data_IF_647494863114
#
_entry.id   IF_647494863114
#
_cell.length_a   1.000
_cell.length_b   1.000
_cell.length_c   1.000
_cell.angle_alpha   90.00
_cell.angle_beta   90.00
_cell.angle_gamma   90.00
#
_symmetry.space_group_name_H-M   'P 1'
#
loop_
_entity.id
_entity.type
_entity.pdbx_description
1 polymer ?
#
# COMPACT_ATOMS: atom_id res chain seq x y z
N UNK A 1 -1.35 25.75 -52.89
CA UNK A 1 -2.73 25.22 -51.90
C UNK A 1 -2.86 23.52 -52.23
N UNK A 2 -3.12 22.85 -51.01
CA UNK A 2 -3.49 21.81 -51.03
C UNK A 2 -5.24 21.87 -51.31
N UNK A 3 -5.81 21.32 -52.28
CA UNK A 3 -7.02 21.86 -52.77
C UNK A 3 -8.25 20.31 -51.88
N UNK A 4 -8.07 20.54 -50.51
CA UNK A 4 -9.08 19.81 -50.07
C UNK A 4 -9.81 20.45 -49.25
N UNK A 5 -11.04 19.73 -49.51
CA UNK A 5 -12.68 20.72 -48.76
C UNK A 5 -12.07 19.99 -47.39
N UNK A 6 -12.66 21.78 -46.72
CA UNK A 6 -12.49 22.01 -44.80
C UNK A 6 -13.14 20.83 -44.17
N UNK A 7 -14.50 20.39 -44.68
CA UNK A 7 -15.25 19.19 -44.26
C UNK A 7 -14.28 18.24 -43.55
N UNK A 8 -13.46 17.69 -44.98
CA UNK A 8 -12.43 16.45 -45.20
C UNK A 8 -11.31 16.34 -43.96
N UNK A 9 -10.77 17.77 -43.68
CA UNK A 9 -9.65 18.14 -42.98
C UNK A 9 -10.59 18.10 -41.85
N UNK A 10 -11.89 18.42 -41.62
CA UNK A 10 -11.89 18.71 -39.84
C UNK A 10 -12.59 17.17 -39.45
N UNK A 11 -13.07 16.51 -40.18
CA UNK A 11 -13.49 15.17 -39.83
C UNK A 11 -12.42 14.47 -39.27
N UNK A 12 -11.00 14.28 -40.29
CA UNK A 12 -9.99 13.66 -40.06
C UNK A 12 -9.42 14.50 -38.23
N UNK A 13 -9.48 15.51 -37.97
CA UNK A 13 -9.44 16.15 -36.79
C UNK A 13 -10.04 15.63 -35.74
N UNK A 14 -11.62 15.68 -36.34
CA UNK A 14 -12.14 14.81 -35.18
C UNK A 14 -12.11 13.82 -34.78
N UNK A 15 -12.46 12.91 -36.15
CA UNK A 15 -11.97 11.23 -35.60
C UNK A 15 -10.44 11.12 -34.88
N UNK A 16 -9.52 11.65 -34.95
CA UNK A 16 -8.00 11.44 -34.83
C UNK A 16 -8.39 12.10 -32.95
N UNK A 17 -9.22 13.28 -32.68
CA UNK A 17 -9.37 14.03 -31.04
C UNK A 17 -10.05 12.50 -30.75
N UNK A 18 -11.42 12.15 -30.97
CA UNK A 18 -12.02 10.69 -30.42
C UNK A 18 -10.75 9.56 -30.25
N UNK A 19 -9.99 9.24 -31.35
CA UNK A 19 -9.55 8.30 -30.79
C UNK A 19 -8.21 8.23 -30.11
N UNK A 20 -7.92 9.70 -29.84
CA UNK A 20 -7.27 9.85 -29.23
C UNK A 20 -7.33 10.05 -27.41
N UNK A 21 -8.81 10.18 -27.16
CA UNK A 21 -9.70 9.96 -26.10
C UNK A 21 -9.76 8.38 -25.72
N UNK A 22 -9.93 7.65 -26.64
CA UNK A 22 -10.27 6.51 -26.24
C UNK A 22 -9.46 5.44 -26.26
N UNK A 23 -7.65 6.14 -26.71
CA UNK A 23 -6.76 5.57 -26.19
C UNK A 23 -6.53 5.59 -24.92
N UNK A 24 -6.55 6.87 -24.73
CA UNK A 24 -6.43 7.71 -22.73
C UNK A 24 -7.31 6.97 -22.45
N UNK A 25 -8.36 6.72 -22.20
CA UNK A 25 -9.63 5.97 -21.34
C UNK A 25 -9.19 4.29 -21.48
N UNK A 26 -8.19 3.75 -22.11
CA UNK A 26 -8.27 2.32 -22.55
C UNK A 26 -7.07 1.78 -21.20
N UNK A 27 -6.53 2.79 -20.64
CA UNK A 27 -5.91 3.05 -19.22
C UNK A 27 -6.60 2.31 -18.02
N UNK A 28 -8.09 2.75 -17.84
CA UNK A 28 -8.95 2.74 -16.86
C UNK A 28 -9.30 1.53 -16.92
N UNK A 29 -9.48 0.53 -17.88
CA UNK A 29 -10.54 -0.47 -18.64
C UNK A 29 -10.81 -1.34 -17.70
N UNK A 30 -9.48 -1.65 -16.87
CA UNK A 30 -9.54 -2.55 -15.33
C UNK A 30 -9.73 -2.09 -14.56
N UNK A 31 -10.11 -0.85 -14.17
CA UNK A 31 -11.17 -0.28 -13.30
C UNK A 31 -12.49 -0.87 -12.82
N UNK A 32 -12.42 -1.03 -12.08
CA UNK A 32 -13.73 -1.82 -11.74
C UNK A 32 -14.24 -0.95 -10.25
N UNK A 33 -15.46 -0.46 -10.06
CA UNK A 33 -16.64 0.62 -9.25
C UNK A 33 -16.71 -0.66 -8.22
N UNK A 34 -16.37 0.36 -6.90
CA UNK A 34 -16.84 0.23 -5.56
C UNK A 34 -17.87 -0.21 -5.42
N UNK A 35 -18.94 0.62 -6.40
CA UNK A 35 -20.78 0.24 -6.25
C UNK A 35 -20.87 -0.22 -7.19
N UNK A 36 -20.17 -1.26 -7.79
CA UNK A 36 -20.63 -2.42 -8.84
C UNK A 36 -21.17 -3.62 -7.90
N UNK A 37 -22.39 -4.04 -7.94
CA UNK A 37 -22.90 -5.51 -6.82
C UNK A 37 -21.55 -6.74 -7.43
N UNK A 38 -21.40 -6.91 -6.58
CA UNK A 38 -20.36 -8.50 -6.67
C UNK A 38 -21.75 -9.30 -7.00
N UNK A 39 -22.71 -9.73 -6.40
CA UNK A 39 -23.54 -10.97 -6.27
C UNK A 39 -25.35 -9.82 -6.06
N UNK A 40 -26.02 -10.15 -5.86
CA UNK A 40 -27.37 -10.58 -5.73
C UNK A 40 -28.01 -11.61 -5.02
N UNK A 41 -29.04 -11.33 -3.82
CA UNK A 41 -29.41 -12.37 -3.98
C UNK A 41 -30.79 -12.55 -4.02
N UNK A 42 -31.90 -13.54 -3.54
CA UNK A 42 -33.08 -13.80 -4.04
C UNK A 42 -34.08 -12.85 -4.11
N UNK A 43 -33.68 -12.00 -2.93
CA UNK A 43 -34.86 -10.92 -3.07
C UNK A 43 -34.20 -9.75 -2.94
N UNK A 44 -33.26 -8.96 -3.93
CA UNK A 44 -32.93 -8.59 -4.63
C UNK A 44 -31.63 -7.25 -3.67
N UNK A 45 -31.35 -8.07 -3.03
CA UNK A 45 -30.00 -7.67 -2.12
C UNK A 45 -28.56 -7.43 -2.59
N UNK A 46 -28.09 -5.95 -2.80
CA UNK A 46 -26.81 -6.15 -3.46
C UNK A 46 -25.82 -6.63 -2.53
N UNK A 47 -24.78 -7.54 -3.13
CA UNK A 47 -23.45 -7.36 -1.94
C UNK A 47 -22.37 -6.22 -2.94
N UNK A 48 -22.16 -5.15 -2.50
CA UNK A 48 -21.21 -4.37 -3.16
C UNK A 48 -19.49 -4.68 -3.16
N UNK A 49 -18.92 -4.39 -3.99
CA UNK A 49 -17.15 -4.96 -3.92
C UNK A 49 -16.98 -4.22 -2.69
N UNK A 50 -17.56 -2.70 -2.41
CA UNK A 50 -17.08 -2.24 -0.90
C UNK A 50 -17.37 -3.12 0.51
N UNK A 51 -18.46 -3.51 0.28
CA UNK A 51 -18.54 -4.42 1.30
C UNK A 51 -17.86 -5.46 1.70
N UNK A 52 -16.71 -6.52 0.84
CA UNK A 52 -15.65 -7.24 1.19
C UNK A 52 -14.57 -6.88 1.08
N UNK A 53 -13.94 -5.06 0.75
CA UNK A 53 -13.01 -4.67 1.32
C UNK A 53 -12.82 -4.19 2.41
N UNK A 54 -11.88 -5.58 3.42
CA UNK A 54 -11.36 -4.80 4.53
C UNK A 54 -10.20 -4.46 4.70
N UNK A 55 -9.76 -3.79 6.15
CA UNK A 55 -8.19 -3.63 6.19
C UNK A 55 -6.97 -4.96 6.31
N UNK A 56 -6.41 -4.72 6.29
CA UNK A 56 -5.06 -6.17 6.98
C UNK A 56 -5.62 -7.14 8.11
N UNK A 57 -5.75 -8.30 8.05
CA UNK A 57 -6.01 -9.17 8.97
C UNK A 57 -5.14 -8.93 10.29
N UNK A 58 -3.84 -8.97 9.84
CA UNK A 58 -3.16 -8.30 11.17
C UNK A 58 -3.09 -6.82 11.76
N UNK A 59 -3.60 -5.93 11.28
CA UNK A 59 -3.19 -3.87 11.35
C UNK A 59 -4.21 -3.97 13.29
N UNK A 60 -4.39 -5.29 13.67
CA UNK A 60 -4.55 -4.97 15.39
C UNK A 60 -3.34 -5.60 15.71
N UNK A 61 -2.99 -6.75 15.33
CA UNK A 61 -2.38 -7.87 16.21
C UNK A 61 -0.65 -7.23 15.83
N UNK A 62 -0.37 -6.76 14.73
CA UNK A 62 0.86 -6.42 14.64
C UNK A 62 1.45 -5.14 15.17
N UNK A 63 0.78 -4.43 15.75
CA UNK A 63 0.64 -3.35 17.53
C UNK A 63 1.28 -4.19 18.63
N UNK A 64 0.14 -5.48 18.76
CA UNK A 64 -0.10 -5.27 20.00
C UNK A 64 1.47 -6.72 20.06
N UNK A 65 1.39 -7.32 19.17
CA UNK A 65 2.48 -8.09 19.07
C UNK A 65 4.03 -7.61 19.06
N UNK A 66 4.48 -6.46 18.60
CA UNK A 66 5.40 -5.31 18.62
C UNK A 66 5.87 -5.32 20.03
N UNK A 67 4.40 -4.38 21.15
CA UNK A 67 4.47 -4.08 22.17
C UNK A 67 4.63 -5.12 22.95
N UNK A 68 4.00 -6.55 23.00
CA UNK A 68 4.48 -7.62 23.53
C UNK A 68 5.95 -8.33 23.60
N UNK A 69 6.45 -8.24 22.58
CA UNK A 69 8.10 -8.63 21.98
C UNK A 69 8.96 -8.03 22.52
N UNK A 70 8.45 -6.08 22.63
CA UNK A 70 9.44 -5.13 23.84
C UNK A 70 8.95 -5.89 24.88
N UNK A 71 8.10 -6.03 25.26
CA UNK A 71 8.11 -6.45 26.87
C UNK A 71 9.16 -7.33 27.44
N UNK A 72 9.32 -8.10 26.32
CA UNK A 72 9.81 -9.80 26.36
C UNK A 72 11.05 -9.43 26.56
N UNK A 73 11.61 -8.57 25.48
CA UNK A 73 12.93 -8.57 24.76
C UNK A 73 13.16 -7.23 26.17
N UNK A 74 12.81 -6.19 26.81
CA UNK A 74 13.02 -5.54 28.04
C UNK A 74 13.64 -6.43 29.42
N UNK A 75 12.36 -7.48 29.77
CA UNK A 75 12.41 -8.93 30.60
C UNK A 75 13.15 -9.53 30.28
N UNK A 76 14.20 -9.89 29.41
CA UNK A 76 15.31 -10.76 28.82
C UNK A 76 16.56 -9.48 29.14
N UNK A 77 16.14 -8.20 28.85
CA UNK A 77 17.48 -8.20 28.86
C UNK A 77 18.40 -7.71 30.63
N UNK A 78 17.22 -7.40 31.58
CA UNK A 78 17.40 -7.20 32.51
C UNK A 78 17.90 -8.49 33.34
N UNK A 79 17.85 -9.84 32.71
CA UNK A 79 18.45 -11.10 32.97
C UNK A 79 20.36 -11.20 32.68
N UNK A 80 20.65 -9.92 32.16
CA UNK A 80 21.81 -10.08 31.63
C UNK A 80 22.83 -9.12 32.69
N UNK A 81 23.77 -9.46 32.49
CA UNK A 81 24.78 -8.36 33.52
C UNK A 81 25.19 -7.07 32.64
N UNK A 82 25.85 -6.15 33.45
CA UNK A 82 25.43 -4.79 32.96
C UNK A 82 26.31 -4.69 31.72
N UNK A 83 27.27 -5.38 31.74
CA UNK A 83 28.21 -5.12 30.47
C UNK A 83 27.75 -5.84 29.69
N UNK A 84 26.73 -7.18 29.38
CA UNK A 84 26.07 -7.36 28.34
C UNK A 84 24.96 -7.01 27.81
N UNK A 85 24.47 -6.05 29.31
CA UNK A 85 23.32 -5.73 28.32
C UNK A 85 23.58 -4.00 27.80
N UNK A 86 24.62 -3.60 28.53
CA UNK A 86 25.48 -2.64 27.71
C UNK A 86 25.79 -2.40 26.28
N UNK A 87 26.39 -3.33 25.77
CA UNK A 87 26.50 -4.48 24.56
C UNK A 87 25.36 -4.52 23.70
N UNK A 88 24.57 -4.90 24.50
CA UNK A 88 23.60 -4.95 23.75
C UNK A 88 22.26 -4.15 23.08
N UNK A 89 22.47 -3.30 24.32
CA UNK A 89 21.60 -1.54 23.75
C UNK A 89 22.47 -0.93 23.15
N UNK A 90 24.00 -0.63 23.06
CA UNK A 90 24.68 -0.17 21.80
C UNK A 90 25.16 -0.50 20.64
N UNK A 91 25.09 -2.49 20.70
CA UNK A 91 24.88 -2.78 19.48
C UNK A 91 23.32 -2.56 18.61
N UNK A 92 22.21 -2.62 18.97
CA UNK A 92 21.03 -2.55 18.82
C UNK A 92 20.13 -1.21 18.40
N UNK A 93 21.31 -0.47 19.26
CA UNK A 93 20.16 1.61 19.41
C UNK A 93 19.09 1.47 19.98
N UNK A 94 19.07 -0.30 21.49
CA UNK A 94 18.01 0.26 22.29
C UNK A 94 17.93 1.65 22.94
N UNK A 95 17.08 2.14 23.49
CA UNK A 95 16.67 3.20 24.79
C UNK A 95 16.80 4.16 23.67
N UNK A 96 16.64 4.43 22.17
CA UNK A 96 16.95 5.56 21.76
C UNK A 96 18.43 5.79 21.30
N UNK A 97 19.21 5.01 21.86
CA UNK A 97 20.34 4.92 21.41
C UNK A 97 20.63 4.46 19.18
N UNK A 98 21.79 5.39 18.51
CA UNK A 98 22.41 4.76 17.62
C UNK A 98 22.65 3.55 17.65
N UNK A 99 22.75 2.21 16.69
CA UNK A 99 23.23 1.40 16.48
C UNK A 99 24.97 1.09 16.18
N UNK A 100 25.30 0.04 16.68
CA UNK A 100 26.92 0.49 16.94
C UNK A 100 27.60 -1.00 16.24
N UNK A 101 28.87 -0.90 15.60
CA UNK A 101 29.39 -2.20 15.23
C UNK A 101 29.98 -2.94 16.29
N UNK A 102 29.81 -4.05 15.81
CA UNK A 102 30.97 -4.94 16.86
C UNK A 102 32.18 -4.59 17.37
N UNK A 103 32.90 -4.02 16.41
CA UNK A 103 34.13 -3.38 17.01
C UNK A 103 33.85 -1.89 17.79
N UNK A 104 33.13 -1.03 17.91
CA UNK A 104 32.45 -0.03 18.45
C UNK A 104 32.22 -0.63 19.73
N UNK A 105 31.61 -1.68 20.14
CA UNK A 105 31.11 -2.19 21.24
C UNK A 105 31.88 -2.98 22.21
N UNK A 106 33.30 -3.51 21.77
CA UNK A 106 34.31 -4.20 21.72
C UNK A 106 34.93 -3.71 23.17
#
# INVERSE_FOLDING_TARGET
EKKIKLATYASRCIENEILMHLRRNNKNRSEVSFDEPLNIDWDGNELLLSDVLGTDDDIITKDLEATVDRHLLMKALHQLNDREKQIMELRFGLAGGEEKTQKDVA
#
